data_IF_260855782596
#
_entry.id   IF_260855782596
#
_cell.length_a   1.000
_cell.length_b   1.000
_cell.length_c   1.000
_cell.angle_alpha   90.00
_cell.angle_beta   90.00
_cell.angle_gamma   90.00
#
_symmetry.space_group_name_H-M   'P 1'
#
loop_
_entity.id
_entity.type
_entity.pdbx_description
1 polymer ?
#
# COMPACT_ATOMS: atom_id res chain seq x y z
N UNK A 1 -34.23 47.22 -30.12
CA UNK A 1 -34.61 46.02 -29.42
C UNK A 1 -34.18 45.03 -29.73
N UNK A 2 -33.99 43.85 -29.16
CA UNK A 2 -33.39 43.82 -27.84
C UNK A 2 -32.28 43.92 -27.70
N UNK A 3 -31.44 44.11 -26.10
CA UNK A 3 -30.46 43.56 -25.72
C UNK A 3 -30.53 42.91 -24.66
N UNK A 4 -30.47 41.20 -25.07
CA UNK A 4 -30.67 40.21 -24.23
C UNK A 4 -29.48 39.60 -23.44
N UNK A 5 -28.95 40.54 -22.54
CA UNK A 5 -27.60 40.10 -21.45
C UNK A 5 -28.82 38.57 -21.32
N UNK A 6 -27.63 37.48 -21.65
CA UNK A 6 -27.59 36.16 -21.07
C UNK A 6 -27.07 36.22 -19.59
N UNK A 7 -28.03 36.28 -18.58
CA UNK A 7 -27.08 36.64 -17.32
C UNK A 7 -26.35 35.21 -17.38
N UNK A 8 -25.38 35.61 -16.54
CA UNK A 8 -24.20 34.26 -16.01
C UNK A 8 -25.18 33.95 -14.50
N UNK A 9 -26.90 33.92 -14.66
CA UNK A 9 -27.39 33.51 -13.00
C UNK A 9 -27.31 32.05 -12.83
N UNK A 10 -26.53 31.15 -13.57
CA UNK A 10 -26.45 29.69 -12.98
C UNK A 10 -25.31 29.32 -12.57
N UNK A 11 -24.74 30.13 -12.08
CA UNK A 11 -23.64 29.56 -10.39
C UNK A 11 -24.31 28.67 -9.11
N UNK A 12 -24.44 28.09 -9.02
CA UNK A 12 -25.15 27.04 -8.35
C UNK A 12 -24.54 27.32 -6.84
N UNK A 13 -24.93 27.88 -6.29
CA UNK A 13 -24.72 28.50 -5.06
C UNK A 13 -24.40 26.80 -4.18
N UNK A 14 -23.19 26.66 -4.40
CA UNK A 14 -22.75 24.99 -3.54
C UNK A 14 -22.98 25.60 -2.13
N UNK A 15 -24.00 25.29 -1.24
CA UNK A 15 -23.94 25.71 0.02
C UNK A 15 -22.87 25.68 0.63
N UNK A 16 -22.34 26.72 1.48
CA UNK A 16 -21.33 26.83 2.30
C UNK A 16 -21.03 25.26 2.90
N UNK A 17 -21.99 24.95 3.66
CA UNK A 17 -21.91 23.66 4.79
C UNK A 17 -21.30 22.15 3.76
N UNK A 18 -21.50 22.34 2.13
CA UNK A 18 -21.16 21.53 1.76
C UNK A 18 -19.19 21.86 1.62
N UNK A 19 -18.65 22.57 1.90
CA UNK A 19 -17.10 22.77 2.13
C UNK A 19 -16.45 22.79 3.39
N UNK A 20 -17.60 22.40 4.40
CA UNK A 20 -16.80 21.35 6.03
C UNK A 20 -16.37 20.02 5.32
N UNK A 21 -15.04 20.09 5.97
CA UNK A 21 -14.10 18.62 6.28
C UNK A 21 -15.32 17.54 6.05
N UNK A 22 -16.38 17.62 6.75
CA UNK A 22 -17.54 16.41 6.70
C UNK A 22 -18.02 16.09 5.12
N UNK A 23 -18.09 16.95 4.05
CA UNK A 23 -18.23 16.51 3.23
C UNK A 23 -16.96 15.96 2.35
N UNK A 24 -15.66 15.78 2.63
CA UNK A 24 -14.65 15.23 1.71
C UNK A 24 -14.73 13.46 1.76
N UNK A 25 -14.01 12.83 0.98
CA UNK A 25 -13.97 11.96 0.14
C UNK A 25 -13.19 10.76 1.86
N UNK A 26 -12.28 11.60 2.69
CA UNK A 26 -11.52 10.75 3.77
C UNK A 26 -12.43 11.38 4.92
N UNK A 27 -13.37 12.16 5.16
CA UNK A 27 -14.24 12.45 6.33
C UNK A 27 -15.66 10.67 6.11
N UNK A 28 -16.21 10.34 4.88
CA UNK A 28 -16.80 9.34 4.86
C UNK A 28 -15.84 7.94 5.18
N UNK A 29 -14.74 7.63 4.35
CA UNK A 29 -14.17 6.56 4.49
C UNK A 29 -13.84 6.87 6.14
N UNK A 30 -13.14 7.83 7.22
CA UNK A 30 -13.14 7.91 8.18
C UNK A 30 -14.36 7.04 9.16
N UNK A 31 -15.54 7.75 8.56
CA UNK A 31 -16.61 7.00 9.53
C UNK A 31 -17.35 6.06 9.00
N UNK A 32 -16.91 5.68 7.82
CA UNK A 32 -17.29 3.86 7.47
C UNK A 32 -16.32 3.36 8.15
N UNK A 33 -14.40 3.72 8.85
CA UNK A 33 -13.96 3.03 9.72
C UNK A 33 -14.26 2.71 11.24
N UNK A 34 -14.66 3.76 11.69
CA UNK A 34 -15.13 4.49 12.52
C UNK A 34 -16.44 3.09 13.13
N UNK A 35 -17.59 3.29 12.43
CA UNK A 35 -18.93 2.18 12.07
C UNK A 35 -18.31 0.90 11.83
N UNK A 36 -17.67 0.16 11.08
CA UNK A 36 -17.11 -1.00 11.16
C UNK A 36 -16.55 -1.32 12.60
N UNK A 37 -15.62 -0.33 13.03
CA UNK A 37 -14.84 -0.89 14.33
C UNK A 37 -16.02 -1.51 15.33
N UNK A 38 -16.81 -0.68 15.53
CA UNK A 38 -17.72 -0.52 16.55
C UNK A 38 -18.88 -1.88 16.04
N UNK A 39 -18.99 -2.24 14.95
CA UNK A 39 -20.09 -2.88 14.83
C UNK A 39 -19.39 -4.42 14.48
N UNK A 40 -18.25 -4.43 14.46
CA UNK A 40 -16.87 -5.77 14.43
C UNK A 40 -16.92 -5.83 15.83
N UNK A 41 -16.38 -5.06 16.57
CA UNK A 41 -16.24 -5.27 18.16
C UNK A 41 -17.66 -5.94 18.77
N UNK A 42 -18.84 -5.42 18.47
CA UNK A 42 -19.89 -6.21 18.94
C UNK A 42 -20.27 -7.97 18.74
N UNK A 43 -20.06 -7.71 17.02
CA UNK A 43 -20.42 -8.95 16.66
C UNK A 43 -19.34 -9.96 17.02
N UNK A 44 -18.13 -9.57 17.38
CA UNK A 44 -17.28 -10.66 17.63
C UNK A 44 -15.71 -9.96 18.57
N UNK A 45 -16.09 -11.05 19.90
CA UNK A 45 -15.22 -10.80 20.81
C UNK A 45 -13.92 -10.77 20.71
N UNK A 46 -13.38 -11.40 19.66
CA UNK A 46 -11.97 -11.51 18.89
C UNK A 46 -12.15 -10.48 17.91
N UNK A 47 -12.31 -9.43 18.01
CA UNK A 47 -12.29 -8.14 17.01
C UNK A 47 -11.01 -7.13 17.77
N UNK A 48 -11.27 -6.96 18.45
CA UNK A 48 -10.30 -5.82 19.78
C UNK A 48 -9.38 -6.30 20.47
N UNK A 49 -8.89 -7.72 20.66
CA UNK A 49 -7.86 -8.57 21.15
C UNK A 49 -5.99 -8.09 20.63
N UNK A 50 -5.77 -7.80 21.13
CA UNK A 50 -4.50 -7.61 21.02
C UNK A 50 -3.57 -8.60 19.89
N UNK A 51 -4.37 -9.69 19.71
CA UNK A 51 -3.58 -10.61 18.88
C UNK A 51 -3.99 -10.15 17.51
N UNK A 52 -5.48 -9.61 17.26
CA UNK A 52 -6.17 -9.52 16.10
C UNK A 52 -5.54 -8.20 15.93
N UNK A 53 -5.52 -7.18 16.65
CA UNK A 53 -5.28 -5.37 16.65
C UNK A 53 -3.91 -5.64 15.73
N UNK A 54 -2.51 -6.97 16.28
CA UNK A 54 -1.20 -6.90 16.13
C UNK A 54 -1.24 -7.16 14.64
N UNK A 55 -2.26 -8.45 14.05
CA UNK A 55 -2.31 -8.98 13.10
C UNK A 55 -2.82 -8.00 12.12
N UNK A 56 -3.81 -7.22 12.53
CA UNK A 56 -4.06 -6.70 11.44
C UNK A 56 -3.04 -5.24 11.19
N UNK A 57 -2.90 -4.81 11.97
CA UNK A 57 -1.81 -3.74 12.06
C UNK A 57 -0.81 -4.30 11.25
N UNK A 58 -0.05 -5.54 11.36
CA UNK A 58 0.99 -6.32 10.53
C UNK A 58 0.91 -6.34 9.38
N UNK A 59 -0.38 -7.10 8.96
CA UNK A 59 -1.01 -7.13 7.61
C UNK A 59 -0.89 -5.69 6.77
N UNK A 60 -0.93 -4.46 7.73
CA UNK A 60 -1.45 -3.50 6.56
C UNK A 60 -0.19 -2.49 6.74
N UNK A 61 0.31 -2.86 7.64
CA UNK A 61 2.05 -2.46 7.65
C UNK A 61 3.15 -3.07 5.98
N UNK A 62 2.23 -3.89 5.56
CA UNK A 62 3.20 -4.28 4.24
C UNK A 62 2.64 -3.79 3.26
N UNK A 63 1.06 -3.02 2.84
CA UNK A 63 0.42 -2.40 1.91
C UNK A 63 0.75 -1.01 2.20
N UNK A 64 0.90 -0.54 3.01
CA UNK A 64 1.68 0.84 3.51
C UNK A 64 3.02 1.22 3.37
N UNK A 65 4.00 0.25 3.74
CA UNK A 65 5.31 0.45 3.62
C UNK A 65 5.37 0.50 1.12
N UNK A 66 4.68 -0.71 0.78
CA UNK A 66 5.04 -0.61 -0.62
C UNK A 66 4.32 0.59 -0.68
N UNK A 67 2.78 1.31 -0.19
CA UNK A 67 2.04 2.85 -0.90
C UNK A 67 3.50 3.69 -0.72
N UNK A 68 4.59 4.02 0.12
CA UNK A 68 5.35 4.45 0.19
C UNK A 68 6.11 4.80 -0.86
N UNK A 69 6.75 3.42 -1.66
CA UNK A 69 7.60 3.66 -2.62
C UNK A 69 6.64 3.86 -4.02
N UNK A 70 5.49 3.30 -4.43
CA UNK A 70 4.47 3.69 -5.16
C UNK A 70 4.20 5.16 -5.16
N UNK A 71 3.97 6.03 -4.18
CA UNK A 71 4.12 7.72 -3.86
C UNK A 71 5.17 8.02 -4.93
N UNK A 72 6.51 7.71 -4.57
CA UNK A 72 7.25 8.18 -5.53
C UNK A 72 7.54 7.81 -7.21
N UNK A 73 6.97 6.59 -7.49
CA UNK A 73 6.77 6.34 -8.97
C UNK A 73 5.65 7.37 -9.64
N UNK A 74 4.36 7.46 -8.65
CA UNK A 74 3.12 8.48 -8.98
C UNK A 74 3.71 9.65 -9.24
N UNK A 75 4.65 10.47 -8.64
CA UNK A 75 4.81 12.10 -8.40
C UNK A 75 6.26 11.83 -9.90
N UNK A 76 6.21 11.07 -10.53
CA UNK A 76 7.02 10.68 -11.39
C UNK A 76 6.71 10.49 -12.76
N UNK A 77 5.20 10.63 -12.79
CA UNK A 77 3.90 10.77 -13.70
C UNK A 77 3.97 9.23 -14.47
N UNK A 78 4.32 8.05 -13.41
CA UNK A 78 4.28 6.61 -14.02
C UNK A 78 2.54 5.86 -12.99
N UNK A 79 3.01 4.72 -14.00
CA UNK A 79 1.39 3.88 -13.01
C UNK A 79 2.27 2.42 -12.92
N UNK A 80 3.52 2.00 -12.11
CA UNK A 80 4.24 1.54 -11.99
C UNK A 80 3.41 0.17 -11.27
N UNK A 81 3.66 -0.42 -11.74
CA UNK A 81 3.04 -2.29 -11.51
C UNK A 81 3.65 -3.16 -10.97
N UNK A 82 5.05 -2.96 -11.35
CA UNK A 82 6.16 -3.51 -11.16
C UNK A 82 6.83 -3.87 -9.75
N UNK A 83 6.03 -2.82 -8.81
CA UNK A 83 6.61 -2.72 -7.49
C UNK A 83 5.59 -4.29 -6.76
N UNK A 84 4.17 -4.78 -7.35
CA UNK A 84 3.26 -5.78 -7.02
C UNK A 84 4.26 -6.98 -7.78
N UNK A 85 4.60 -7.31 -8.89
CA UNK A 85 5.81 -8.18 -9.24
C UNK A 85 6.99 -8.48 -8.12
N UNK A 86 7.47 -7.15 -7.68
CA UNK A 86 8.88 -6.92 -6.86
C UNK A 86 8.70 -7.81 -5.77
N UNK A 87 7.14 -7.77 -5.15
CA UNK A 87 7.02 -7.51 -3.85
C UNK A 87 6.43 -9.35 -3.50
N UNK A 88 6.00 -9.35 -4.43
CA UNK A 88 5.56 -10.91 -4.85
C UNK A 88 6.96 -11.83 -5.33
N UNK A 89 8.31 -11.37 -5.85
CA UNK A 89 9.22 -12.65 -6.48
C UNK A 89 9.96 -12.47 -4.92
N UNK A 90 10.00 -11.21 -4.39
CA UNK A 90 11.33 -10.90 -2.72
C UNK A 90 10.33 -12.14 -1.55
N UNK A 91 9.51 -12.34 -1.80
CA UNK A 91 8.20 -12.93 -0.56
C UNK A 91 8.48 -14.45 -1.33
N UNK A 92 8.20 -14.66 -2.32
CA UNK A 92 8.83 -16.14 -2.91
C UNK A 92 10.15 -16.52 -2.94
N UNK A 93 10.90 -15.76 -3.11
CA UNK A 93 12.42 -16.07 -2.44
C UNK A 93 12.80 -16.03 -1.52
N UNK A 94 12.58 -15.61 -0.70
CA UNK A 94 12.39 -15.04 0.65
C UNK A 94 11.84 -17.06 1.47
N UNK A 95 10.38 -16.91 1.37
CA UNK A 95 10.02 -18.23 1.47
C UNK A 95 10.63 -19.53 0.71
N UNK A 96 11.34 -19.62 -0.15
CA UNK A 96 11.87 -20.75 -0.93
C UNK A 96 13.10 -21.08 -0.23
N UNK A 97 14.03 -19.78 -0.06
CA UNK A 97 15.09 -19.76 0.59
C UNK A 97 15.02 -20.82 1.98
N UNK A 98 14.19 -19.79 2.66
CA UNK A 98 13.73 -20.59 3.91
C UNK A 98 13.44 -22.21 4.04
N UNK A 99 12.21 -22.51 3.07
CA UNK A 99 11.76 -23.88 3.30
C UNK A 99 13.02 -24.85 2.62
N UNK A 100 14.25 -24.65 1.48
CA UNK A 100 15.28 -25.27 1.18
C UNK A 100 16.03 -25.72 2.54
N UNK A 101 16.55 -24.32 3.12
CA UNK A 101 17.78 -24.59 4.23
C UNK A 101 17.02 -25.54 4.94
N UNK A 102 15.07 -25.49 5.40
CA UNK A 102 14.76 -26.45 6.43
C UNK A 102 15.15 -27.28 5.88
N UNK A 103 14.57 -28.04 4.87
CA UNK A 103 14.69 -28.90 4.36
C UNK A 103 16.06 -29.89 4.26
N UNK A 104 17.16 -28.92 3.64
CA UNK A 104 18.89 -29.78 3.57
C UNK A 104 18.93 -29.71 5.32
N UNK A 105 18.40 -28.94 6.25
CA UNK A 105 18.75 -29.54 7.98
C UNK A 105 20.16 -28.15 7.89
N UNK A 106 20.21 -27.22 7.04
CA UNK A 106 21.13 -26.09 7.20
C UNK A 106 21.21 -24.93 8.14
N UNK A 107 21.66 -25.96 9.16
CA UNK A 107 21.54 -24.56 10.08
C UNK A 107 23.17 -24.35 10.78
N UNK A 108 23.62 -23.52 10.62
CA UNK A 108 25.06 -23.33 11.27
C UNK A 108 25.18 -22.47 12.16
N UNK A 109 23.88 -21.68 12.69
CA UNK A 109 23.54 -21.46 14.16
C UNK A 109 22.28 -20.76 14.07
N UNK A 110 21.91 -21.03 15.84
CA UNK A 110 20.51 -20.33 15.76
C UNK A 110 19.76 -19.01 15.02
N UNK A 111 19.13 -19.46 14.45
CA UNK A 111 17.98 -18.52 13.33
C UNK A 111 18.83 -18.20 12.10
N UNK A 112 19.43 -19.10 11.87
CA UNK A 112 20.28 -18.29 10.41
C UNK A 112 19.51 -18.62 9.70
N UNK A 113 18.46 -19.56 9.30
CA UNK A 113 17.71 -19.63 8.48
C UNK A 113 16.59 -18.57 8.01
N UNK A 114 16.26 -17.76 9.29
CA UNK A 114 15.53 -16.87 8.83
C UNK A 114 16.48 -15.31 8.07
N UNK A 115 17.53 -15.25 8.77
CA UNK A 115 18.77 -14.58 8.73
C UNK A 115 19.07 -14.64 7.49
N UNK A 116 19.11 -15.63 6.24
CA UNK A 116 19.50 -15.91 5.14
C UNK A 116 18.57 -15.28 4.33
N UNK A 117 17.30 -16.29 4.60
CA UNK A 117 16.70 -16.03 3.62
C UNK A 117 15.64 -14.59 3.74
N UNK A 118 16.24 -13.39 4.84
CA UNK A 118 15.61 -12.54 4.45
C UNK A 118 16.36 -11.30 3.83
N UNK A 119 17.92 -12.14 3.78
CA UNK A 119 18.58 -11.60 3.23
C UNK A 119 18.75 -11.82 1.82
N UNK A 120 18.41 -13.07 1.07
CA UNK A 120 18.07 -13.39 -0.21
C UNK A 120 16.81 -12.63 -0.69
N UNK A 121 15.68 -12.50 0.06
CA UNK A 121 14.50 -11.69 -0.18
C UNK A 121 14.81 -10.66 -0.62
N UNK A 122 15.36 -9.69 0.69
CA UNK A 122 16.21 -7.97 0.57
C UNK A 122 17.36 -7.99 -1.16
N UNK A 123 17.80 -8.86 -0.84
CA UNK A 123 18.25 -8.91 -2.25
C UNK A 123 18.05 -8.90 -3.64
N UNK A 124 17.00 -9.95 -3.57
CA UNK A 124 16.27 -9.84 -4.67
C UNK A 124 15.03 -8.44 -5.02
N UNK A 125 14.60 -7.25 -4.11
CA UNK A 125 14.01 -6.75 -4.08
C UNK A 125 15.18 -5.69 -4.53
N UNK A 126 16.12 -5.69 -4.06
CA UNK A 126 16.88 -4.62 -4.02
C UNK A 126 17.54 -4.31 -6.00
N UNK A 127 17.55 -5.92 -5.87
CA UNK A 127 18.41 -6.24 -7.32
C UNK A 127 17.40 -6.02 -8.64
N UNK A 128 16.29 -6.06 -8.18
CA UNK A 128 14.66 -5.68 -9.55
C UNK A 128 14.39 -4.43 -9.52
N UNK A 129 14.71 -3.59 -8.13
CA UNK A 129 14.71 -2.35 -7.59
C UNK A 129 15.32 -1.47 -8.43
N UNK A 130 16.84 -1.54 -8.22
CA UNK A 130 17.93 -1.25 -9.21
C UNK A 130 17.45 -1.68 -10.59
N UNK A 131 17.28 -2.46 -11.32
CA UNK A 131 17.21 -2.55 -12.55
C UNK A 131 16.11 -2.06 -13.46
N UNK A 132 14.72 -1.62 -12.50
CA UNK A 132 13.81 -0.77 -12.68
C UNK A 132 13.82 -0.03 -12.99
N UNK A 133 14.83 0.85 -11.40
CA UNK A 133 14.80 2.21 -11.85
C UNK A 133 15.81 2.87 -12.72
N UNK A 134 16.85 1.93 -13.02
CA UNK A 134 17.91 2.49 -14.28
C UNK A 134 17.39 1.96 -15.55
N UNK A 135 16.33 1.07 -15.64
CA UNK A 135 15.19 1.25 -16.75
C UNK A 135 14.58 2.54 -16.92
N UNK A 136 13.68 2.64 -16.28
CA UNK A 136 13.32 4.17 -16.04
C UNK A 136 14.65 4.68 -16.24
N UNK A 137 15.11 5.24 -15.33
CA UNK A 137 16.26 6.41 -15.76
C UNK A 137 17.06 6.83 -17.15
N UNK A 138 17.57 5.29 -17.98
CA UNK A 138 18.46 5.53 -19.18
C UNK A 138 17.29 4.97 -20.30
N UNK A 139 16.45 3.94 -20.16
CA UNK A 139 15.46 3.46 -21.02
C UNK A 139 14.51 4.32 -21.40
N UNK A 140 14.15 5.45 -20.55
CA UNK A 140 12.89 6.52 -20.72
C UNK A 140 11.22 5.28 -20.67
N UNK A 141 11.47 3.87 -20.34
CA UNK A 141 10.48 3.13 -19.93
C UNK A 141 9.87 4.08 -19.16
N UNK A 142 7.80 3.97 -19.77
CA UNK A 142 7.24 4.10 -18.61
C UNK A 142 7.28 3.54 -17.09
N UNK A 143 7.43 4.66 -16.50
CA UNK A 143 7.56 4.53 -14.44
C UNK A 143 6.29 3.37 -14.17
#
# INVERSE_FOLDING_TARGET
MADTAQGFSNVRRTRFWQRGFLASQSAYVLAALIVLIIVMSMLSPHFLTDGNVKNVVRNFSFVAIATLGITLVIITGGIDLSVGSTMALSATVCSLTMAGLNSAGFYPFPGSALIISLAAGIGTAVVIGLANGFAIAKLKLAP
#
